data_IF_309547044825
#
_entry.id   IF_309547044825
#
_cell.length_a   1.000
_cell.length_b   1.000
_cell.length_c   1.000
_cell.angle_alpha   90.00
_cell.angle_beta   90.00
_cell.angle_gamma   90.00
#
_symmetry.space_group_name_H-M   'P 1'
#
loop_
_entity.id
_entity.type
_entity.pdbx_description
1 polymer ?
#
# COMPACT_ATOMS: atom_id res chain seq x y z
N UNK A 1 -14.33 -6.25 17.59
CA UNK A 1 -14.79 -4.88 17.30
C UNK A 1 -13.57 -4.04 17.96
N UNK A 2 -12.77 -3.39 16.85
CA UNK A 2 -11.79 -2.46 16.77
C UNK A 2 -12.44 -1.23 17.74
N UNK A 3 -12.20 -0.68 18.60
CA UNK A 3 -12.83 0.65 19.16
C UNK A 3 -12.59 1.94 18.02
N UNK A 4 -13.91 2.67 18.02
CA UNK A 4 -13.66 3.66 17.04
C UNK A 4 -12.82 4.84 18.00
N UNK A 5 -11.49 4.68 17.88
CA UNK A 5 -10.91 5.83 18.44
C UNK A 5 -9.06 5.29 18.93
N UNK A 6 -9.23 3.80 18.40
CA UNK A 6 -7.99 3.48 18.61
C UNK A 6 -6.47 4.23 17.61
N UNK A 7 -5.69 4.62 18.35
CA UNK A 7 -4.60 5.33 17.41
C UNK A 7 -3.57 4.30 17.03
N UNK A 8 -3.87 4.69 15.57
CA UNK A 8 -3.18 3.28 14.71
C UNK A 8 -1.75 3.59 14.92
N UNK A 9 -1.46 4.60 13.72
CA UNK A 9 -0.45 5.46 13.37
C UNK A 9 0.04 6.74 14.12
N UNK A 10 1.27 7.15 14.43
CA UNK A 10 1.38 8.17 15.13
C UNK A 10 3.03 8.99 14.35
N UNK A 11 2.92 10.09 13.85
CA UNK A 11 4.34 10.32 12.99
C UNK A 11 4.98 11.58 14.41
N UNK A 12 6.24 11.19 15.19
CA UNK A 12 6.49 12.63 16.16
C UNK A 12 7.53 13.38 15.70
N UNK A 13 7.38 14.64 14.93
CA UNK A 13 8.45 15.79 14.80
C UNK A 13 9.64 14.45 13.30
N UNK A 14 8.40 14.50 12.93
CA UNK A 14 9.55 13.61 11.51
C UNK A 14 10.17 15.03 10.79
N UNK A 15 11.53 14.55 10.52
CA UNK A 15 11.90 15.32 9.91
C UNK A 15 12.58 14.53 8.45
N UNK A 16 12.37 14.83 7.55
CA UNK A 16 13.39 14.12 6.44
C UNK A 16 14.16 15.44 5.59
N UNK A 17 15.81 14.55 5.40
CA UNK A 17 16.52 16.13 4.46
C UNK A 17 17.51 15.01 3.44
N UNK A 18 17.18 15.63 2.24
CA UNK A 18 17.93 14.81 1.20
C UNK A 18 19.13 15.84 0.84
N UNK A 19 20.11 15.52 1.43
CA UNK A 19 21.54 16.36 1.22
C UNK A 19 21.09 17.50 2.26
N UNK A 20 20.84 18.90 1.24
CA UNK A 20 20.79 20.34 2.09
C UNK A 20 19.29 20.55 1.90
N UNK A 21 18.90 19.27 1.47
CA UNK A 21 17.26 19.75 0.98
C UNK A 21 15.99 19.40 2.24
N UNK A 22 15.56 20.72 2.81
CA UNK A 22 14.84 19.95 4.04
C UNK A 22 13.60 19.28 3.36
N UNK A 23 12.71 18.62 2.94
CA UNK A 23 11.76 17.97 2.73
C UNK A 23 10.77 17.79 3.63
N UNK A 24 10.84 17.38 4.44
CA UNK A 24 9.77 17.55 5.38
C UNK A 24 10.78 18.20 6.94
N UNK A 25 9.83 18.63 7.51
CA UNK A 25 10.56 19.27 8.78
C UNK A 25 9.25 19.76 9.89
N UNK A 26 9.80 18.69 11.16
CA UNK A 26 8.71 18.43 12.33
C UNK A 26 7.26 18.13 12.25
N UNK A 27 7.46 17.62 11.34
CA UNK A 27 5.88 16.68 10.83
C UNK A 27 5.10 15.86 11.85
N UNK A 28 4.05 16.46 12.37
CA UNK A 28 3.28 15.44 13.06
C UNK A 28 1.59 15.26 12.60
N UNK A 29 1.47 13.75 12.51
CA UNK A 29 0.61 13.56 11.89
C UNK A 29 0.05 11.91 13.15
N UNK A 30 -1.37 12.09 12.93
CA UNK A 30 -2.02 10.73 13.68
C UNK A 30 -2.89 10.52 12.74
N UNK A 31 -3.17 9.18 12.73
CA UNK A 31 -4.49 8.21 11.76
C UNK A 31 -4.90 7.55 13.16
N UNK A 32 -6.13 7.80 13.42
CA UNK A 32 -6.84 6.40 14.03
C UNK A 32 -7.96 5.00 13.32
N UNK A 33 -8.71 4.35 13.78
CA UNK A 33 -9.05 3.54 13.06
C UNK A 33 -10.47 3.65 12.98
N UNK A 34 -10.61 3.76 11.32
CA UNK A 34 -12.00 3.99 10.84
C UNK A 34 -12.02 5.46 10.32
N UNK A 35 -10.54 6.32 10.46
CA UNK A 35 -10.54 7.78 9.94
C UNK A 35 -9.58 7.44 8.19
N UNK A 36 -10.81 8.65 7.67
CA UNK A 36 -9.93 9.13 6.38
C UNK A 36 -9.58 10.27 6.91
N UNK A 37 -7.75 10.16 6.56
CA UNK A 37 -7.50 11.06 6.45
C UNK A 37 -6.96 11.82 5.22
N UNK A 38 -7.39 13.00 5.13
CA UNK A 38 -6.58 13.87 3.76
C UNK A 38 -5.34 13.84 3.84
N UNK A 39 -4.38 13.91 3.39
CA UNK A 39 -3.18 15.04 3.77
C UNK A 39 -3.32 16.39 1.70
N UNK A 40 -3.72 17.38 2.44
CA UNK A 40 -3.39 18.20 1.30
C UNK A 40 -2.12 19.94 1.31
N UNK A 41 -1.68 20.06 -0.12
CA UNK A 41 -0.89 21.15 0.12
C UNK A 41 -0.18 21.39 -1.30
N UNK A 42 0.40 22.21 -1.85
CA UNK A 42 0.94 22.05 -3.02
C UNK A 42 1.85 21.07 -3.45
N UNK A 43 2.46 21.30 -5.03
CA UNK A 43 3.33 20.68 -5.27
C UNK A 43 4.67 20.87 -4.68
N UNK A 44 5.34 19.75 -4.59
CA UNK A 44 6.37 19.76 -3.88
C UNK A 44 6.52 20.10 -1.84
N UNK A 45 5.38 20.43 -1.44
CA UNK A 45 5.05 20.26 0.07
C UNK A 45 5.55 19.08 0.88
N UNK A 46 5.98 17.98 0.26
CA UNK A 46 6.45 17.18 1.15
C UNK A 46 5.52 16.13 0.90
N UNK A 47 4.41 15.72 0.49
CA UNK A 47 3.03 15.13 0.74
C UNK A 47 3.46 13.51 0.06
N UNK A 48 4.24 13.19 -0.79
CA UNK A 48 5.07 11.99 -1.12
C UNK A 48 6.02 11.39 -0.61
N UNK A 49 6.48 12.46 0.07
CA UNK A 49 8.06 11.96 1.00
C UNK A 49 7.87 11.66 2.41
N UNK A 50 6.67 12.33 2.95
CA UNK A 50 5.53 11.82 4.28
C UNK A 50 5.30 10.43 3.57
N UNK A 51 4.78 10.26 2.65
CA UNK A 51 4.01 9.03 2.36
C UNK A 51 4.80 7.79 1.95
N UNK A 52 5.85 8.22 2.05
CA UNK A 52 7.18 7.23 1.48
C UNK A 52 8.05 6.96 2.86
N UNK A 53 7.95 7.85 3.99
CA UNK A 53 8.33 7.82 5.28
C UNK A 53 7.65 6.71 6.25
N UNK A 54 6.13 6.82 6.03
CA UNK A 54 5.24 6.29 6.90
C UNK A 54 5.53 4.84 6.16
N UNK A 55 5.46 4.37 5.05
CA UNK A 55 5.61 3.42 4.20
C UNK A 55 7.11 2.54 4.68
N UNK A 56 7.60 3.52 5.29
CA UNK A 56 9.35 2.70 5.20
C UNK A 56 10.30 2.68 4.18
N UNK A 57 10.05 3.52 3.15
CA UNK A 57 10.30 3.39 1.87
C UNK A 57 11.44 4.44 2.69
N UNK A 58 11.43 5.46 3.22
CA UNK A 58 12.41 6.30 3.67
C UNK A 58 12.59 6.12 5.27
N UNK A 59 13.73 5.91 5.58
CA UNK A 59 14.11 6.43 6.92
C UNK A 59 13.98 7.71 6.80
N UNK A 60 12.57 8.25 8.47
CA UNK A 60 13.33 9.75 8.25
C UNK A 60 14.36 10.23 8.81
N UNK A 61 15.41 11.05 8.58
CA UNK A 61 16.44 11.85 9.66
C UNK A 61 16.08 12.19 11.36
N UNK A 62 15.09 12.76 11.51
CA UNK A 62 14.87 12.65 13.17
C UNK A 62 13.36 12.13 13.38
N UNK A 63 12.91 12.05 14.57
CA UNK A 63 11.98 11.97 14.72
C UNK A 63 11.47 10.41 14.94
N UNK A 64 9.88 9.77 15.63
CA UNK A 64 9.98 8.69 15.17
C UNK A 64 8.37 8.25 14.92
N UNK A 65 8.41 7.02 14.93
CA UNK A 65 7.01 6.33 14.37
C UNK A 65 6.80 5.47 15.21
N UNK A 66 5.48 5.39 15.46
CA UNK A 66 4.76 4.75 16.19
C UNK A 66 3.44 4.07 15.65
N UNK A 67 3.23 2.92 16.05
CA UNK A 67 2.11 1.63 15.25
C UNK A 67 1.48 1.06 16.10
N UNK A 68 0.25 1.11 15.93
CA UNK A 68 -0.43 0.85 17.64
C UNK A 68 0.01 1.33 19.13
N UNK A 69 0.51 2.29 19.58
CA UNK A 69 0.93 2.55 20.44
C UNK A 69 2.82 2.60 20.82
N UNK A 70 3.50 1.08 19.67
CA UNK A 70 5.24 1.19 19.84
C UNK A 70 5.65 1.88 18.86
N UNK A 71 6.89 2.26 19.29
CA UNK A 71 7.63 2.89 18.59
C UNK A 71 7.77 2.03 17.33
N UNK A 72 7.67 2.12 16.47
CA UNK A 72 8.96 1.42 15.41
C UNK A 72 10.05 2.06 14.51
N UNK A 73 10.66 1.02 14.00
CA UNK A 73 11.61 1.44 13.09
C UNK A 73 11.79 0.99 12.53
N UNK A 74 10.99 1.64 11.00
CA UNK A 74 10.85 0.50 9.31
C UNK A 74 12.46 0.62 8.69
N UNK A 75 12.89 -0.35 8.41
CA UNK A 75 13.87 -0.68 7.61
C UNK A 75 13.85 -1.05 5.88
N UNK A 76 12.65 -1.02 5.63
CA UNK A 76 11.69 -1.61 4.57
C UNK A 76 10.83 -1.48 4.82
N UNK A 77 9.91 -1.14 3.84
CA UNK A 77 8.66 -1.80 2.99
C UNK A 77 7.65 -2.53 3.53
N UNK A 78 9.14 -3.70 3.69
CA UNK A 78 8.42 -4.97 4.17
C UNK A 78 7.67 -4.89 5.31
N UNK A 79 8.48 -4.11 6.66
CA UNK A 79 8.05 -3.87 8.05
C UNK A 79 6.39 -3.18 8.19
N UNK A 80 6.61 -2.38 7.11
CA UNK A 80 5.56 -1.81 7.30
C UNK A 80 3.94 -2.01 6.68
N UNK A 81 4.76 -3.24 6.27
CA UNK A 81 3.71 -4.31 5.78
C UNK A 81 2.95 -5.15 6.41
N UNK A 82 4.17 -5.58 7.10
CA UNK A 82 3.68 -6.81 8.97
C UNK A 82 3.53 -6.05 9.90
N UNK A 83 3.18 -5.19 9.38
CA UNK A 83 2.59 -4.22 10.89
C UNK A 83 1.04 -3.87 10.32
N UNK A 84 0.90 -4.32 8.86
CA UNK A 84 -0.69 -4.10 8.32
C UNK A 84 -0.82 -2.50 7.39
N UNK A 85 0.71 -1.83 7.29
CA UNK A 85 0.42 -0.98 6.53
C UNK A 85 0.82 -0.84 5.36
N UNK A 86 -0.10 -0.93 4.15
CA UNK A 86 0.18 -0.84 2.53
C UNK A 86 -0.22 0.67 1.70
N UNK A 87 0.55 0.39 0.82
CA UNK A 87 0.81 1.87 -0.03
C UNK A 87 0.39 1.01 -1.19
N UNK A 88 -0.11 2.38 -1.90
CA UNK A 88 -1.23 2.54 -3.06
C UNK A 88 -0.06 3.57 -3.92
N UNK A 89 0.63 3.16 -4.91
CA UNK A 89 1.96 4.04 -5.38
C UNK A 89 1.08 5.12 -6.12
N UNK A 90 1.32 6.25 -6.87
CA UNK A 90 1.09 7.04 -7.83
C UNK A 90 1.44 6.03 -9.12
N UNK A 91 2.24 5.51 -9.60
CA UNK A 91 2.69 4.26 -10.66
C UNK A 91 1.56 3.03 -10.78
N UNK A 92 0.96 3.18 -9.81
CA UNK A 92 0.57 1.51 -8.92
C UNK A 92 1.45 0.62 -8.71
N UNK A 93 2.46 0.94 -9.30
CA UNK A 93 3.57 -0.17 -9.49
C UNK A 93 3.17 -2.00 -9.26
N UNK A 94 2.43 -1.94 -10.68
CA UNK A 94 2.03 -3.02 -11.16
C UNK A 94 2.83 -3.77 -12.70
N UNK A 95 2.93 -4.85 -12.32
CA UNK A 95 3.97 -5.61 -13.65
C UNK A 95 2.85 -5.94 -14.94
N UNK A 96 2.98 -5.23 -15.93
CA UNK A 96 1.87 -5.44 -16.74
C UNK A 96 1.69 -6.87 -17.80
N UNK A 97 2.44 -7.30 -18.00
CA UNK A 97 3.18 -8.81 -18.19
C UNK A 97 2.82 -9.77 -17.65
N UNK A 98 2.87 -9.63 -16.40
CA UNK A 98 1.80 -10.56 -15.55
C UNK A 98 0.22 -10.34 -15.23
N UNK A 99 -0.24 -11.64 -14.61
CA UNK A 99 -1.59 -11.70 -14.29
C UNK A 99 -2.12 -11.00 -13.69
N UNK A 100 -3.49 -10.49 -13.31
CA UNK A 100 -3.62 -9.77 -11.84
C UNK A 100 -3.42 -10.49 -10.62
N UNK A 101 -3.59 -11.92 -10.43
CA UNK A 101 -3.64 -12.74 -9.60
C UNK A 101 -2.11 -12.89 -8.91
N UNK A 102 -1.23 -13.36 -9.63
CA UNK A 102 0.12 -13.06 -9.68
C UNK A 102 0.88 -11.23 -9.40
N UNK A 103 0.33 -10.31 -9.44
CA UNK A 103 0.37 -8.75 -9.14
C UNK A 103 -0.07 -8.51 -7.74
N UNK A 104 -1.39 -9.26 -7.31
CA UNK A 104 -1.77 -9.02 -6.25
C UNK A 104 -1.27 -9.30 -4.86
N UNK A 105 -0.66 -10.80 -5.40
CA UNK A 105 0.20 -11.60 -4.46
C UNK A 105 2.01 -11.56 -4.60
N UNK A 106 2.08 -10.38 -5.66
CA UNK A 106 3.53 -10.52 -5.66
C UNK A 106 4.36 -9.75 -4.34
N UNK A 107 5.09 -11.29 -3.89
CA UNK A 107 5.91 -11.12 -3.21
C UNK A 107 5.84 -11.36 -1.69
N UNK A 108 4.53 -12.21 -1.79
CA UNK A 108 3.78 -13.16 -0.93
C UNK A 108 2.86 -14.07 -1.45
N UNK A 109 3.50 -14.66 -2.54
CA UNK A 109 3.17 -15.72 -3.15
C UNK A 109 2.50 -17.07 -2.24
N UNK A 110 1.39 -17.20 -2.88
CA UNK A 110 0.47 -18.64 -1.90
C UNK A 110 2.21 -19.73 -2.39
N UNK A 111 2.29 -20.87 -1.65
CA UNK A 111 3.39 -22.07 -1.90
C UNK A 111 2.57 -23.54 -1.01
N UNK A 112 2.84 -24.34 -2.25
CA UNK A 112 2.62 -25.48 -1.79
C UNK A 112 3.76 -26.57 -1.66
N UNK A 113 3.67 -27.27 -0.94
CA UNK A 113 4.89 -28.22 -0.37
C UNK A 113 5.16 -29.41 -0.91
N UNK A 114 6.27 -29.59 -1.90
CA UNK A 114 6.05 -30.89 -2.78
C UNK A 114 7.61 -31.77 -2.05
N UNK A 115 7.72 -32.39 -0.96
CA UNK A 115 8.08 -32.82 -0.24
C UNK A 115 9.35 -31.66 0.30
N UNK A 116 10.09 -31.80 0.05
CA UNK A 116 11.46 -30.55 0.06
C UNK A 116 11.37 -29.44 -0.33
N UNK A 117 10.86 -29.26 -1.73
CA UNK A 117 10.56 -28.30 -2.59
C UNK A 117 9.29 -27.59 -2.25
N UNK A 118 9.13 -26.17 -2.61
CA UNK A 118 8.30 -24.95 -2.03
C UNK A 118 7.91 -24.75 -3.82
N UNK A 119 6.61 -24.79 -4.19
CA UNK A 119 6.28 -24.31 -5.85
C UNK A 119 4.93 -23.85 -5.28
N UNK A 120 5.25 -22.78 -6.25
CA UNK A 120 3.92 -21.70 -6.37
C UNK A 120 2.95 -22.34 -6.70
N UNK A 121 1.52 -21.92 -5.68
CA UNK A 121 0.18 -22.23 -6.17
C UNK A 121 -0.48 -21.31 -6.74
N UNK A 122 -0.86 -21.63 -7.84
CA UNK A 122 -1.51 -21.09 -9.25
C UNK A 122 -2.87 -20.70 -8.89
N UNK A 123 -3.95 -22.18 -8.68
CA UNK A 123 -4.37 -22.48 -8.06
C UNK A 123 -5.28 -21.55 -7.38
N UNK A 124 -4.36 -21.35 -6.11
CA UNK A 124 -4.99 -20.92 -4.80
C UNK A 124 -4.64 -19.24 -5.09
N UNK A 125 -3.76 -19.04 -5.89
CA UNK A 125 -3.79 -17.59 -6.05
C UNK A 125 -4.99 -17.38 -6.81
N UNK A 126 -5.24 -17.98 -7.82
CA UNK A 126 -6.52 -17.73 -8.65
C UNK A 126 -7.72 -17.40 -7.55
N UNK A 127 -7.96 -18.30 -7.12
CA UNK A 127 -9.05 -19.11 -6.15
C UNK A 127 -9.31 -17.47 -5.03
N UNK A 128 -8.05 -16.92 -4.23
CA UNK A 128 -8.01 -16.13 -3.59
C UNK A 128 -8.40 -14.62 -4.24
N UNK A 129 -7.65 -14.16 -5.36
CA UNK A 129 -7.89 -13.42 -6.29
C UNK A 129 -9.49 -13.09 -6.74
N UNK A 130 -10.07 -14.15 -7.16
CA UNK A 130 -11.18 -14.22 -7.56
C UNK A 130 -12.38 -13.94 -6.88
N UNK A 131 -11.87 -14.25 -5.62
CA UNK A 131 -12.78 -14.24 -4.04
C UNK A 131 -12.83 -12.66 -3.67
N UNK A 132 -11.24 -12.31 -3.85
CA UNK A 132 -11.61 -10.61 -2.93
C UNK A 132 -11.68 -9.62 -3.86
N UNK A 133 -11.16 -9.82 -5.44
CA UNK A 133 -12.07 -8.85 -6.32
C UNK A 133 -13.55 -9.04 -6.30
N UNK A 134 -14.45 -10.04 -6.28
CA UNK A 134 -15.63 -9.88 -6.17
C UNK A 134 -16.32 -9.42 -4.74
N UNK A 135 -15.30 -9.36 -3.63
CA UNK A 135 -15.49 -8.44 -2.41
C UNK A 135 -15.75 -6.91 -2.66
N UNK A 136 -14.60 -6.71 -4.13
CA UNK A 136 -14.70 -5.24 -3.86
C UNK A 136 -15.17 -4.56 -5.01
N UNK A 137 -16.27 -5.85 -5.80
CA UNK A 137 -17.08 -5.34 -7.06
C UNK A 137 -16.20 -5.02 -8.00
N UNK A 138 -14.60 -5.16 -8.19
CA UNK A 138 -13.82 -5.14 -9.27
C UNK A 138 -14.32 -5.51 -10.60
N UNK A 139 -14.56 -4.93 -11.44
CA UNK A 139 -15.08 -5.97 -13.09
C UNK A 139 -13.73 -5.99 -13.54
N UNK A 140 -13.22 -7.28 -13.55
CA UNK A 140 -12.32 -7.78 -15.01
C UNK A 140 -13.08 -9.01 -14.67
N UNK A 141 -12.15 -9.69 -15.98
CA UNK A 141 -12.59 -10.85 -16.63
C UNK A 141 -12.40 -12.15 -16.04
N UNK A 142 -10.97 -12.27 -15.49
CA UNK A 142 -10.35 -13.17 -14.39
C UNK A 142 -9.18 -12.88 -14.00
N UNK A 143 -8.90 -13.72 -12.67
CA UNK A 143 -7.18 -13.22 -11.95
C UNK A 143 -6.36 -13.91 -13.03
N UNK A 144 -6.75 -14.30 -13.86
CA UNK A 144 -5.34 -15.17 -15.33
C UNK A 144 -5.36 -13.57 -16.26
N UNK A 145 -6.07 -12.72 -16.12
CA UNK A 145 -6.20 -11.52 -17.05
C UNK A 145 -4.91 -10.62 -16.56
N UNK A 146 -4.23 -10.43 -18.40
CA UNK A 146 -2.63 -9.62 -17.82
C UNK A 146 -3.48 -8.20 -17.80
N UNK A 147 -2.79 -7.58 -16.54
CA UNK A 147 -2.62 -6.21 -16.32
C UNK A 147 -2.33 -5.27 -17.66
N UNK A 148 -1.54 -5.75 -18.77
CA UNK A 148 -1.30 -4.75 -19.82
C UNK A 148 -2.94 -4.47 -20.54
N UNK A 149 -3.80 -5.39 -20.43
CA UNK A 149 -4.92 -5.87 -21.18
C UNK A 149 -6.10 -4.56 -20.40
N UNK A 150 -5.54 -4.53 -19.15
CA UNK A 150 -6.75 -3.25 -18.12
C UNK A 150 -6.53 -1.93 -18.63
N UNK A 151 -8.06 -1.48 -18.42
CA UNK A 151 -7.86 0.19 -18.72
C UNK A 151 -7.06 0.68 -17.24
N UNK A 152 -7.06 1.61 -17.14
CA UNK A 152 -6.14 3.00 -16.05
C UNK A 152 -6.86 2.67 -15.41
N UNK A 153 -8.66 3.14 -14.97
CA UNK A 153 -9.32 2.57 -13.54
C UNK A 153 -9.57 1.18 -13.26
N UNK A 154 -9.10 0.11 -14.19
CA UNK A 154 -9.17 -1.36 -13.73
C UNK A 154 -7.65 -1.53 -13.56
N UNK A 155 -7.15 -1.05 -13.74
CA UNK A 155 -5.43 -1.10 -12.85
C UNK A 155 -5.35 0.02 -11.85
N UNK A 156 -6.31 0.61 -11.61
CA UNK A 156 -5.85 1.40 -10.45
C UNK A 156 -7.22 0.21 -9.07
N UNK A 157 -7.87 0.11 -9.53
CA UNK A 157 -8.64 -0.85 -9.22
C UNK A 157 -7.97 -1.85 -8.55
N UNK A 158 -7.21 -2.77 -9.03
CA UNK A 158 -6.28 -3.89 -8.78
C UNK A 158 -5.17 -3.43 -8.11
N UNK A 159 -4.77 -2.21 -8.02
CA UNK A 159 -3.32 -1.42 -7.32
C UNK A 159 -4.35 -1.78 -6.03
N UNK A 160 -5.30 -0.99 -6.07
CA UNK A 160 -6.18 -0.69 -4.50
C UNK A 160 -6.87 -2.29 -4.03
N UNK A 161 -7.18 -3.50 -4.76
CA UNK A 161 -7.64 -4.32 -4.34
C UNK A 161 -6.26 -5.35 -3.50
N UNK A 162 -4.73 -4.71 -4.52
CA UNK A 162 -3.03 -5.97 -4.07
C UNK A 162 -3.14 -5.08 -2.88
N UNK A 163 -3.57 -3.75 -2.14
CA UNK A 163 -3.26 -3.28 -1.30
C UNK A 163 -4.42 -3.73 -0.05
N UNK A 164 -5.51 -4.26 -0.25
CA UNK A 164 -6.68 -4.55 0.54
C UNK A 164 -6.86 -6.19 0.66
N UNK A 165 -5.72 -6.70 0.32
CA UNK A 165 -5.59 -8.30 0.28
C UNK A 165 -5.05 -9.11 1.40
N UNK A 166 -4.08 -8.44 2.12
CA UNK A 166 -3.31 -8.65 3.35
C UNK A 166 -3.85 -7.88 4.65
N UNK A 167 -5.31 -7.57 4.87
CA UNK A 167 -5.70 -7.44 6.29
C UNK A 167 -4.78 -5.95 6.51
N UNK A 168 -4.98 -5.18 5.65
CA UNK A 168 -4.12 -4.23 5.78
C UNK A 168 -5.54 -3.30 7.16
N UNK A 169 -4.60 -2.24 8.09
CA UNK A 169 -5.02 -1.72 9.03
C UNK A 169 -4.68 -0.51 8.23
N UNK A 170 -4.47 0.02 8.07
CA UNK A 170 -3.74 1.08 7.17
C UNK A 170 -3.73 1.47 5.83
N UNK A 171 -3.87 1.91 4.87
CA UNK A 171 -3.73 2.35 3.60
C UNK A 171 -3.60 3.42 3.15
N UNK A 172 -1.91 3.68 2.82
CA UNK A 172 -1.36 5.10 2.19
C UNK A 172 -1.96 5.36 0.62
N UNK A 173 -2.62 6.06 0.42
CA UNK A 173 -3.02 6.51 -1.31
C UNK A 173 -1.99 7.73 -1.53
N UNK A 174 -1.09 7.58 -2.27
CA UNK A 174 -0.23 9.07 -2.88
C UNK A 174 -0.69 9.08 -4.62
N UNK A 175 -1.71 10.22 -4.78
CA UNK A 175 -2.45 10.56 -6.05
C UNK A 175 -3.34 9.81 -6.37
N UNK A 176 -4.13 8.87 -5.84
CA UNK A 176 -5.06 7.80 -6.32
C UNK A 176 -5.70 7.92 -7.87
N UNK A 177 -6.05 9.14 -7.58
CA UNK A 177 -6.83 9.81 -9.10
C UNK A 177 -5.90 10.08 -9.75
N UNK A 178 -4.71 10.30 -10.09
CA UNK A 178 -4.11 10.71 -11.20
C UNK A 178 -3.85 10.44 -12.72
N UNK A 179 -4.10 8.70 -12.54
CA UNK A 179 -4.32 7.99 -13.80
C UNK A 179 -5.79 7.78 -14.46
N UNK A 180 -7.08 8.51 -13.67
CA UNK A 180 -8.09 8.65 -14.46
C UNK A 180 -8.42 9.55 -14.84
N UNK A 181 -9.34 9.30 -15.84
CA UNK A 181 -9.82 10.44 -16.65
C UNK A 181 -11.05 11.05 -15.72
N UNK A 182 -11.03 12.57 -16.08
CA UNK A 182 -12.00 13.73 -15.11
C UNK A 182 -13.39 13.54 -15.35
N UNK A 183 -13.91 12.18 -15.90
CA UNK A 183 -14.88 11.31 -16.07
C UNK A 183 -15.37 10.04 -15.43
N UNK A 184 -14.59 9.76 -14.66
CA UNK A 184 -14.66 8.05 -14.16
C UNK A 184 -14.40 8.35 -12.23
#
# INVERSE_FOLDING_TARGET
MSSINQLLLEAKSVTKYFGTITALENVNLKIHAGECLGVVGDNGAGKTTLMKVLSGLYKPSSGSLYFDGKKEILESPKDSQELGLEMVYQDLALAGNLPIGENIFLGREPTKNLGFIKLLDFKKIKELTDAHLGKLKINVKSADQKVEELSGGQRQAVAIARSTAFNAKVVIMDEPTAALAIKE
#
